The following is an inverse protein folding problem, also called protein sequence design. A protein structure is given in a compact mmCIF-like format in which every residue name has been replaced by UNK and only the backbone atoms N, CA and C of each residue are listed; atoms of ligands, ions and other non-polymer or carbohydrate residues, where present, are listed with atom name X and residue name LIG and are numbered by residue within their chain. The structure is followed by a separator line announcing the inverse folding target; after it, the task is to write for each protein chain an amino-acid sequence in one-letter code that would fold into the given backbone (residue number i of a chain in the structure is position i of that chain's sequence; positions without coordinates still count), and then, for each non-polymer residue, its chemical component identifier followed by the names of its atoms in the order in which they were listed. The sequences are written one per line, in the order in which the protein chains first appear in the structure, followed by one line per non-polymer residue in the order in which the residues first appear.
data_IF_994345093956
#
_entry.id   IF_994345093956
#
_cell.length_a   1.000
_cell.length_b   1.000
_cell.length_c   1.000
_cell.angle_alpha   90.00
_cell.angle_beta   90.00
_cell.angle_gamma   90.00
#
_symmetry.space_group_name_H-M   'P 1'
#
loop_
_entity.id
_entity.type
_entity.pdbx_description
1 polymer ?
#
# COMPACT_ATOMS: atom_id res chain seq x y z
N UNK A 1 11.86 3.48 0.32
CA UNK A 1 11.56 1.53 1.39
C UNK A 1 11.26 1.07 2.27
N UNK A 2 9.89 0.81 2.64
CA UNK A 2 9.34 0.25 3.59
C UNK A 2 9.53 -1.60 4.31
N UNK A 3 9.25 -1.71 5.40
CA UNK A 3 9.41 -2.61 5.52
C UNK A 3 8.22 -3.14 5.32
N UNK A 4 7.50 -4.74 4.92
CA UNK A 4 6.67 -5.42 4.81
C UNK A 4 6.17 -7.09 4.86
N UNK A 5 5.68 -7.25 5.92
CA UNK A 5 5.69 -8.90 5.83
C UNK A 5 4.30 -9.00 5.06
N UNK A 6 4.09 -9.97 4.98
CA UNK A 6 2.58 -10.96 4.71
C UNK A 6 2.48 -11.84 5.03
N UNK A 7 1.12 -11.56 5.88
CA UNK A 7 -0.12 -12.10 6.35
C UNK A 7 -0.84 -12.79 5.73
N UNK A 8 -0.98 -14.24 5.67
CA UNK A 8 -2.23 -14.83 4.73
C UNK A 8 -2.01 -14.10 3.30
N UNK A 9 -3.02 -13.30 2.96
CA UNK A 9 -3.50 -12.63 1.86
C UNK A 9 -3.20 -10.94 1.92
N UNK A 10 -2.89 -10.62 2.62
CA UNK A 10 -2.85 -9.36 3.33
C UNK A 10 -1.08 -8.92 3.40
N UNK A 11 -0.79 -8.02 3.00
CA UNK A 11 0.58 -6.87 3.01
C UNK A 11 0.67 -6.58 4.45
N UNK A 12 1.24 -6.70 5.37
CA UNK A 12 1.13 -5.75 6.34
C UNK A 12 2.63 -4.52 6.77
N UNK A 13 2.75 -3.71 7.07
CA UNK A 13 3.73 -2.36 7.26
C UNK A 13 3.38 -2.18 8.81
N UNK A 14 4.38 -1.89 8.99
CA UNK A 14 4.57 -1.60 10.45
C UNK A 14 4.23 0.54 10.65
N UNK A 15 4.18 0.75 9.60
CA UNK A 15 4.09 2.28 9.71
C UNK A 15 3.16 3.12 9.23
N UNK A 16 2.21 3.60 9.90
CA UNK A 16 1.66 4.73 8.96
C UNK A 16 1.84 5.78 7.66
N UNK A 17 1.38 5.51 6.80
CA UNK A 17 1.70 6.35 5.59
C UNK A 17 0.38 6.95 5.14
N UNK A 18 0.45 8.00 4.50
CA UNK A 18 -0.65 8.87 3.67
C UNK A 18 -1.45 7.96 2.41
N UNK A 19 -0.16 8.01 1.49
CA UNK A 19 -0.22 7.03 0.23
C UNK A 19 0.94 5.88 0.40
N UNK A 20 1.21 5.13 -0.39
CA UNK A 20 1.62 3.78 -0.93
C UNK A 20 1.42 3.31 -2.59
N UNK A 21 2.36 2.97 -2.60
CA UNK A 21 2.54 2.27 -3.90
C UNK A 21 2.75 0.73 -4.15
N UNK A 22 1.71 0.46 -4.61
CA UNK A 22 1.97 -1.22 -4.65
C UNK A 22 2.02 -1.65 -6.56
N UNK A 23 3.23 -2.15 -6.57
CA UNK A 23 3.48 -2.83 -7.93
C UNK A 23 3.48 -3.82 -8.33
N UNK A 24 2.63 -4.52 -9.21
CA UNK A 24 2.59 -5.83 -9.66
C UNK A 24 2.92 -6.61 -11.22
N UNK A 25 3.67 -7.61 -11.04
CA UNK A 25 4.52 -7.53 -12.65
C UNK A 25 5.97 -7.35 -12.38
N UNK A 26 6.41 -7.95 -13.48
CA UNK A 26 7.86 -7.98 -13.96
C UNK A 26 8.25 -7.09 -15.39
N UNK A 27 7.63 -7.44 -16.22
CA UNK A 27 7.92 -6.68 -17.61
C UNK A 27 7.25 -5.40 -17.96
N UNK A 28 5.87 -5.21 -16.97
CA UNK A 28 4.71 -4.02 -17.26
C UNK A 28 4.23 -3.69 -15.89
N UNK A 29 4.83 -3.50 -15.28
CA UNK A 29 4.47 -3.22 -13.46
C UNK A 29 2.79 -2.53 -13.90
N UNK A 30 2.29 -2.58 -12.97
CA UNK A 30 1.17 -2.26 -13.00
C UNK A 30 1.08 -1.45 -11.29
N UNK A 31 1.03 0.00 -11.67
CA UNK A 31 0.97 -0.06 -9.92
C UNK A 31 -0.18 0.69 -9.72
N UNK A 32 -0.35 0.57 -8.36
CA UNK A 32 -1.88 0.65 -7.61
C UNK A 32 -1.11 1.76 -6.43
N UNK A 33 -2.11 2.87 -6.70
CA UNK A 33 -1.80 3.75 -5.32
C UNK A 33 -3.02 4.06 -4.93
N UNK A 34 -3.00 4.11 -3.64
CA UNK A 34 -3.09 3.68 -2.44
C UNK A 34 -3.00 4.84 -1.05
N UNK A 35 -4.26 5.89 -1.53
CA UNK A 35 -3.98 6.88 -0.52
C UNK A 35 -5.19 7.09 1.23
N UNK A 36 -4.64 7.17 1.92
CA UNK A 36 -5.60 7.03 3.29
C UNK A 36 -6.58 8.01 3.00
N UNK A 37 -7.68 7.47 2.66
CA UNK A 37 -9.47 8.50 3.14
C UNK A 37 -9.32 8.57 4.42
N UNK A 38 -8.88 9.95 4.61
CA UNK A 38 -9.50 10.81 5.86
C UNK A 38 -10.72 11.15 5.79
N UNK A 39 -11.80 10.07 6.39
CA UNK A 39 -13.30 10.39 7.25
C UNK A 39 -13.08 12.01 7.35
N UNK A 40 -13.35 12.78 6.95
CA UNK A 40 -13.82 14.03 7.11
C UNK A 40 -15.40 14.46 7.36
N UNK A 41 -15.74 13.98 9.14
CA UNK A 41 -16.54 14.25 9.48
C UNK A 41 -17.38 15.80 8.60
N UNK A 42 -17.94 15.57 7.75
CA UNK A 42 -18.99 16.83 7.22
C UNK A 42 -19.90 16.79 8.75
#
# INVERSE_FOLDING_TARGET
MVNYRVQGRYYVIDRLISVAELRLGSKKQEVVRIERQRDGRS
#
